data_IF_082192283928
#
_entry.id   IF_082192283928
#
_cell.length_a   1.000
_cell.length_b   1.000
_cell.length_c   1.000
_cell.angle_alpha   90.00
_cell.angle_beta   90.00
_cell.angle_gamma   90.00
#
_symmetry.space_group_name_H-M   'P 1'
#
loop_
_entity.id
_entity.type
_entity.pdbx_description
1 polymer ?
#
# COMPACT_ATOMS: atom_id res chain seq x y z
N UNK A 1 -14.90 -6.21 -10.59
CA UNK A 1 -14.05 -4.97 -10.87
C UNK A 1 -13.17 -5.54 -11.74
N UNK A 2 -12.91 -4.43 -12.89
CA UNK A 2 -11.68 -4.76 -14.13
C UNK A 2 -10.82 -4.94 -13.28
N UNK A 3 -9.73 -5.74 -13.03
CA UNK A 3 -8.18 -5.67 -12.37
C UNK A 3 -7.55 -4.39 -12.91
N UNK A 4 -7.13 -3.50 -12.48
CA UNK A 4 -6.43 -2.05 -12.66
C UNK A 4 -5.25 -2.82 -14.16
N UNK A 5 -5.37 -2.26 -15.36
CA UNK A 5 -4.10 -2.27 -16.25
C UNK A 5 -2.66 -2.48 -15.85
N UNK A 6 -2.08 -1.57 -14.28
CA UNK A 6 -1.02 -1.79 -13.77
C UNK A 6 -0.34 -2.61 -13.20
N UNK A 7 -1.24 -3.24 -12.23
CA UNK A 7 -0.98 -4.61 -11.62
C UNK A 7 -0.10 -5.71 -12.78
N UNK A 8 -0.81 -5.99 -14.56
CA UNK A 8 -0.16 -6.71 -15.00
C UNK A 8 0.71 -6.12 -16.00
N UNK A 9 0.95 -4.49 -15.52
CA UNK A 9 1.97 -3.85 -15.95
C UNK A 9 3.33 -4.28 -15.12
N UNK A 10 3.01 -4.02 -14.29
CA UNK A 10 4.54 -4.50 -13.03
C UNK A 10 4.02 -5.51 -12.81
N UNK A 11 3.63 -6.91 -13.14
CA UNK A 11 3.62 -8.31 -13.32
C UNK A 11 4.71 -8.28 -14.71
N UNK A 12 4.43 -7.95 -15.19
CA UNK A 12 5.29 -7.76 -16.56
C UNK A 12 6.34 -7.62 -16.58
N UNK A 13 6.75 -6.80 -16.09
CA UNK A 13 7.82 -6.18 -15.75
C UNK A 13 9.21 -6.71 -14.73
N UNK A 14 8.27 -7.26 -13.67
CA UNK A 14 8.91 -7.73 -12.66
C UNK A 14 9.10 -9.86 -13.14
N UNK A 15 8.22 -10.20 -14.13
CA UNK A 15 8.26 -11.29 -14.45
C UNK A 15 9.67 -11.78 -14.68
N UNK A 16 10.96 -11.59 -15.00
CA UNK A 16 12.12 -12.38 -14.79
C UNK A 16 13.00 -12.65 -13.59
N UNK A 17 12.17 -11.98 -12.30
CA UNK A 17 13.34 -11.95 -11.66
C UNK A 17 12.75 -13.11 -10.66
N UNK A 18 13.14 -13.78 -9.58
CA UNK A 18 13.21 -14.73 -8.71
C UNK A 18 11.98 -14.41 -7.92
N UNK A 19 11.01 -15.60 -7.85
CA UNK A 19 9.57 -15.31 -7.35
C UNK A 19 9.74 -15.34 -5.68
N UNK A 20 9.11 -15.04 -4.44
CA UNK A 20 8.98 -14.71 -3.17
C UNK A 20 7.94 -16.10 -3.20
N UNK A 21 9.16 -16.92 -1.97
CA UNK A 21 8.29 -17.91 -1.07
C UNK A 21 6.48 -17.88 -0.68
N UNK A 22 5.85 -18.40 -0.55
CA UNK A 22 4.75 -18.01 0.11
C UNK A 22 4.73 -17.28 1.42
N UNK A 23 5.78 -18.00 2.00
CA UNK A 23 5.58 -17.98 3.57
C UNK A 23 6.24 -15.98 3.46
N UNK A 24 7.57 -16.05 2.57
CA UNK A 24 7.15 -14.56 2.72
C UNK A 24 6.68 -13.90 2.12
N UNK A 25 5.98 -14.07 1.11
CA UNK A 25 4.77 -12.81 0.83
C UNK A 25 3.63 -12.90 1.97
N UNK A 26 3.20 -13.71 2.73
CA UNK A 26 2.46 -13.76 3.58
C UNK A 26 3.07 -12.54 4.83
N UNK A 27 4.22 -13.35 5.25
CA UNK A 27 4.83 -11.97 5.96
C UNK A 27 4.88 -10.80 5.78
N UNK A 28 5.20 -10.14 4.81
CA UNK A 28 5.27 -9.04 3.80
C UNK A 28 3.94 -8.37 4.13
N UNK A 29 3.39 -8.85 3.12
CA UNK A 29 1.86 -8.81 3.71
C UNK A 29 1.39 -8.10 4.89
N UNK A 30 1.71 -8.83 5.55
CA UNK A 30 0.84 -8.74 7.35
C UNK A 30 1.34 -7.33 7.82
N UNK A 31 2.62 -7.10 7.15
CA UNK A 31 3.66 -5.80 7.53
C UNK A 31 3.55 -4.75 6.96
N UNK A 32 2.58 -5.24 6.01
CA UNK A 32 3.26 -4.02 4.59
C UNK A 32 2.24 -2.34 5.41
N UNK A 33 1.54 -2.74 6.18
CA UNK A 33 0.83 -1.24 6.70
C UNK A 33 2.05 -0.57 7.72
N UNK A 34 2.84 -1.30 8.29
CA UNK A 34 3.75 -0.75 9.07
C UNK A 34 4.62 0.22 8.14
N UNK A 35 5.05 -0.79 6.60
CA UNK A 35 6.51 0.23 5.56
C UNK A 35 5.20 1.48 5.29
N UNK A 36 3.80 1.62 5.24
CA UNK A 36 3.15 2.29 4.31
C UNK A 36 3.04 3.40 5.44
N UNK A 37 2.97 3.11 6.99
CA UNK A 37 2.81 4.45 7.78
C UNK A 37 4.57 4.81 8.14
N UNK A 38 5.85 3.94 8.02
CA UNK A 38 6.72 4.81 8.00
C UNK A 38 7.21 5.42 6.48
N UNK A 39 6.48 5.20 5.68
CA UNK A 39 6.69 6.24 4.07
C UNK A 39 6.31 7.05 4.32
N UNK A 40 4.99 7.25 5.05
CA UNK A 40 3.60 8.32 5.68
C UNK A 40 4.98 9.56 6.30
N UNK A 41 5.28 8.58 7.12
CA UNK A 41 6.38 9.90 8.15
C UNK A 41 7.63 10.61 7.62
N UNK A 42 8.28 9.48 6.68
CA UNK A 42 9.59 9.68 6.25
C UNK A 42 8.94 11.26 4.95
N UNK A 43 7.68 11.06 4.35
CA UNK A 43 7.23 11.63 3.83
C UNK A 43 6.86 13.26 4.49
N UNK A 44 6.11 13.05 5.72
CA UNK A 44 5.54 14.22 6.12
C UNK A 44 6.91 14.90 6.95
N UNK A 45 8.23 14.25 7.11
CA UNK A 45 10.13 14.82 7.65
C UNK A 45 10.08 16.16 6.41
N UNK A 46 10.01 15.09 5.23
CA UNK A 46 10.27 15.94 3.85
C UNK A 46 9.80 17.12 3.29
N UNK A 47 8.22 16.87 3.77
CA UNK A 47 7.72 18.08 4.03
C UNK A 47 7.63 19.55 4.84
N UNK A 48 7.97 18.78 6.37
CA UNK A 48 8.20 19.91 7.32
C UNK A 48 10.07 20.52 6.65
N UNK A 49 10.96 20.00 6.34
CA UNK A 49 11.62 19.97 6.11
C UNK A 49 11.77 21.00 4.28
N UNK A 50 11.27 20.90 3.18
CA UNK A 50 10.58 21.50 2.24
C UNK A 50 9.97 22.87 2.64
N UNK A 51 9.33 22.81 3.61
CA UNK A 51 8.26 23.94 4.03
C UNK A 51 9.22 25.33 5.21
N UNK A 52 10.59 24.64 5.52
CA UNK A 52 11.37 25.46 6.66
C UNK A 52 12.42 25.87 5.47
N UNK A 53 13.28 25.49 4.32
CA UNK A 53 13.80 25.81 3.50
C UNK A 53 13.05 27.11 2.74
N UNK A 54 11.70 27.36 2.18
CA UNK A 54 10.92 27.65 1.59
C UNK A 54 10.77 29.24 2.56
N UNK A 55 10.30 29.20 4.00
CA UNK A 55 10.08 29.82 4.72
C UNK A 55 11.57 30.88 5.06
N UNK A 56 12.95 30.32 4.96
CA UNK A 56 14.07 31.29 5.12
C UNK A 56 14.24 31.79 3.61
N UNK A 57 14.07 30.79 2.44
CA UNK A 57 14.55 31.66 1.31
C UNK A 57 13.53 33.17 1.44
N UNK A 58 12.43 33.51 2.24
CA UNK A 58 11.86 34.79 1.93
C UNK A 58 12.25 35.99 2.89
N UNK A 59 13.07 35.26 3.78
CA UNK A 59 13.98 36.32 4.50
C UNK A 59 15.25 36.38 3.96
N UNK A 60 15.97 36.04 3.47
CA UNK A 60 17.13 35.72 2.57
C UNK A 60 16.84 37.08 1.76
N UNK A 61 15.60 37.24 0.54
CA UNK A 61 15.07 37.68 -0.35
C UNK A 61 15.11 39.49 -0.03
N UNK A 62 15.02 39.63 1.39
CA UNK A 62 14.94 41.54 2.00
C UNK A 62 16.60 41.91 2.05
N UNK A 63 17.71 41.19 1.94
CA UNK A 63 18.71 42.14 1.96
C UNK A 63 19.97 41.99 0.89
N UNK A 64 18.68 42.06 -0.44
CA UNK A 64 19.42 42.11 -1.67
C UNK A 64 20.50 41.16 -2.11
N UNK A 65 21.40 40.13 -1.66
CA UNK A 65 21.99 39.21 -2.02
C UNK A 65 21.07 38.36 -3.22
N UNK A 66 20.31 38.15 -3.17
CA UNK A 66 19.72 36.88 -4.41
C UNK A 66 20.29 37.30 -5.64
N UNK A 67 20.92 38.01 -6.40
CA UNK A 67 21.53 38.56 -7.60
C UNK A 67 23.03 37.54 -7.65
N UNK A 68 22.92 37.34 -7.25
CA UNK A 68 24.52 36.45 -6.93
C UNK A 68 25.09 34.82 -7.03
N UNK A 69 23.32 33.89 -6.72
CA UNK A 69 23.39 32.66 -7.03
C UNK A 69 22.46 31.90 -7.81
N UNK A 70 23.34 31.52 -9.03
CA UNK A 70 22.75 31.38 -10.58
C UNK A 70 21.89 30.35 -10.72
N UNK A 71 21.18 29.71 -9.57
CA UNK A 71 19.97 28.36 -9.54
C UNK A 71 18.92 29.05 -8.22
N UNK A 72 18.58 29.78 -7.94
CA UNK A 72 17.70 29.69 -6.65
C UNK A 72 16.69 29.96 -6.91
N UNK A 73 15.91 30.20 -8.92
CA UNK A 73 15.07 29.71 -9.74
C UNK A 73 15.07 28.37 -9.46
N UNK A 74 15.43 27.22 -9.87
CA UNK A 74 15.98 26.04 -10.09
C UNK A 74 15.60 25.36 -8.32
N UNK A 75 15.99 25.97 -7.52
CA UNK A 75 15.94 25.47 -6.24
C UNK A 75 14.82 25.63 -5.77
N UNK A 76 14.03 26.35 -6.07
CA UNK A 76 12.70 27.39 -5.18
C UNK A 76 11.75 26.37 -6.14
N UNK A 77 11.46 25.93 -7.31
CA UNK A 77 11.07 24.63 -8.32
C UNK A 77 11.14 23.69 -7.80
N UNK A 78 12.28 23.28 -8.03
CA UNK A 78 12.73 22.03 -6.79
C UNK A 78 12.06 21.41 -5.33
N UNK A 79 11.73 22.65 -4.42
CA UNK A 79 11.15 22.56 -3.42
C UNK A 79 9.73 22.47 -3.50
N UNK A 80 9.29 23.34 -4.54
CA UNK A 80 7.66 22.88 -4.89
C UNK A 80 7.12 21.96 -5.69
N UNK A 81 8.14 21.72 -6.21
CA UNK A 81 7.79 19.86 -6.87
C UNK A 81 7.86 18.77 -5.44
N UNK A 82 9.07 19.00 -4.90
CA UNK A 82 8.83 18.26 -3.46
C UNK A 82 7.93 18.28 -2.40
N UNK A 83 7.25 19.20 -2.82
CA UNK A 83 5.91 19.69 -1.32
C UNK A 83 4.86 18.66 -1.66
N UNK A 84 4.55 19.09 -3.82
CA UNK A 84 3.67 18.28 -4.09
C UNK A 84 3.47 16.36 -4.24
N UNK A 85 4.68 16.36 -3.79
CA UNK A 85 5.28 14.78 -3.93
C UNK A 85 4.72 14.87 -2.66
N UNK A 86 5.56 15.08 -1.61
CA UNK A 86 5.20 14.98 -0.23
C UNK A 86 4.02 14.66 -0.14
N UNK A 87 3.20 16.13 -0.13
CA UNK A 87 1.59 15.72 -0.39
C UNK A 87 0.97 14.29 -0.64
N UNK A 88 1.25 14.42 -1.89
CA UNK A 88 0.26 13.22 -2.37
C UNK A 88 1.03 12.05 -1.99
N UNK A 89 1.98 11.75 -1.60
CA UNK A 89 2.79 10.22 -0.76
C UNK A 89 2.06 10.12 0.82
N UNK A 90 1.68 10.95 1.34
CA UNK A 90 1.38 11.35 2.99
C UNK A 90 -0.15 10.88 2.62
N UNK A 91 -0.66 11.44 1.69
CA UNK A 91 -2.38 11.25 1.56
C UNK A 91 -2.21 9.34 0.89
N UNK A 92 -1.68 8.85 -0.22
CA UNK A 92 -1.47 7.80 -0.47
C UNK A 92 -1.07 7.33 0.43
N UNK A 93 0.14 7.06 1.09
CA UNK A 93 -0.22 5.97 2.04
C UNK A 93 -0.73 6.02 3.54
N UNK A 94 -0.76 7.31 4.08
CA UNK A 94 -1.87 7.31 4.83
C UNK A 94 -3.26 6.71 4.79
N UNK A 95 -3.89 6.75 3.84
CA UNK A 95 -4.76 6.15 2.86
C UNK A 95 -5.13 4.89 2.93
N UNK A 96 -3.89 4.31 2.62
CA UNK A 96 -3.01 2.78 2.39
C UNK A 96 -3.29 2.10 3.85
N UNK A 97 -2.64 2.69 5.06
CA UNK A 97 -2.64 2.12 5.88
C UNK A 97 -4.02 1.07 6.99
N UNK A 98 -5.05 2.09 7.20
CA UNK A 98 -6.24 1.24 7.67
C UNK A 98 -6.98 -0.23 6.53
N UNK A 99 -6.66 0.28 4.92
CA UNK A 99 -7.60 -1.32 4.33
C UNK A 99 -5.88 -2.02 3.95
N UNK A 100 -4.86 -1.64 4.48
CA UNK A 100 -4.00 -2.71 4.16
C UNK A 100 -3.88 -3.60 5.52
N UNK A 101 -4.18 -2.79 6.94
CA UNK A 101 -4.70 -3.68 7.87
C UNK A 101 -5.71 -4.71 7.96
N UNK A 102 -6.14 -4.57 7.13
CA UNK A 102 -7.78 -5.52 6.84
C UNK A 102 -7.22 -6.72 5.47
N UNK A 103 -6.06 -6.23 5.24
CA UNK A 103 -6.31 -6.72 3.77
C UNK A 103 -6.61 -6.18 2.58
N UNK A 104 -7.41 -5.37 2.55
CA UNK A 104 -7.95 -4.89 1.30
C UNK A 104 -7.73 -4.90 -0.18
N UNK A 105 -8.08 -4.87 -1.06
CA UNK A 105 -7.47 -4.91 -2.93
C UNK A 105 -7.10 -3.43 -2.43
N UNK A 106 -8.08 -2.21 -2.28
CA UNK A 106 -8.05 -0.45 -1.82
C UNK A 106 -6.74 -0.34 -1.20
N UNK A 107 -6.19 -1.12 -0.26
CA UNK A 107 -4.91 -0.33 0.52
C UNK A 107 -4.15 -0.99 0.10
N UNK A 108 -3.54 -2.20 -1.06
CA UNK A 108 -2.64 -2.67 -2.03
C UNK A 108 -3.00 -1.10 -3.19
N UNK A 109 -3.82 -0.79 -3.37
CA UNK A 109 -3.72 -0.38 -4.52
C UNK A 109 -3.39 1.15 -4.37
N UNK A 110 -3.58 1.94 -3.15
CA UNK A 110 -3.34 2.90 -2.23
C UNK A 110 -1.81 2.71 -2.10
N UNK A 111 -1.05 1.80 -1.84
CA UNK A 111 0.28 1.49 -1.66
C UNK A 111 1.37 1.33 -2.70
N UNK A 112 0.67 1.16 -4.21
CA UNK A 112 1.39 0.64 -5.02
C UNK A 112 1.26 2.28 -5.73
N UNK A 113 0.47 3.25 -5.67
CA UNK A 113 0.15 4.48 -6.24
C UNK A 113 1.53 5.37 -5.66
N UNK A 114 1.00 4.98 -4.32
CA UNK A 114 2.12 5.89 -3.35
C UNK A 114 3.58 5.37 -3.90
N UNK A 115 4.23 4.38 -4.00
CA UNK A 115 5.39 4.01 -4.65
C UNK A 115 5.42 3.77 -6.03
N UNK A 116 4.37 4.45 -6.85
CA UNK A 116 5.20 4.94 -8.13
C UNK A 116 5.13 6.38 -7.95
N UNK A 117 4.28 7.28 -7.32
CA UNK A 117 4.74 8.64 -7.14
C UNK A 117 5.92 8.86 -6.21
N UNK A 118 6.46 7.58 -5.66
CA UNK A 118 7.52 7.90 -4.76
C UNK A 118 8.68 7.78 -6.17
N UNK A 119 8.56 6.49 -6.76
CA UNK A 119 9.44 6.56 -8.05
C UNK A 119 9.52 7.63 -8.81
N UNK A 120 8.69 8.70 -9.43
CA UNK A 120 9.09 9.54 -10.09
C UNK A 120 9.17 10.51 -9.29
N UNK A 121 8.70 11.02 -8.01
CA UNK A 121 9.58 12.26 -7.38
C UNK A 121 11.05 11.73 -7.07
N UNK A 122 11.46 10.70 -6.92
CA UNK A 122 12.89 9.63 -6.74
C UNK A 122 13.44 10.80 -8.00
N UNK A 123 12.97 10.39 -9.07
CA UNK A 123 13.81 10.34 -10.87
C UNK A 123 13.63 11.91 -11.08
N UNK A 124 12.38 12.84 -10.52
CA UNK A 124 12.53 13.63 -11.15
C UNK A 124 13.61 14.63 -9.85
N UNK A 125 13.47 14.67 -8.75
CA UNK A 125 14.62 15.01 -7.83
C UNK A 125 15.81 14.79 -8.24
N UNK A 126 16.73 13.96 -8.68
CA UNK A 126 17.76 12.85 -8.83
C UNK A 126 17.91 13.77 -10.85
N UNK A 127 16.89 14.32 -11.55
CA UNK A 127 17.50 15.20 -12.97
C UNK A 127 17.33 16.63 -12.16
N UNK A 128 16.91 16.91 -10.77
CA UNK A 128 16.97 18.41 -11.10
C UNK A 128 17.86 18.77 -9.80
N UNK A 129 18.88 17.27 -9.32
CA UNK A 129 19.95 17.75 -8.71
C UNK A 129 21.25 18.24 -9.98
N UNK A 130 21.30 17.32 -10.78
CA UNK A 130 21.98 17.72 -11.87
C UNK A 130 22.39 19.23 -12.19
N UNK A 131 21.44 20.31 -12.26
CA UNK A 131 21.27 21.21 -12.38
C UNK A 131 21.39 22.60 -10.79
N UNK A 132 21.76 21.76 -9.36
CA UNK A 132 22.19 22.94 -8.57
C UNK A 132 23.49 22.21 -7.68
N UNK A 133 24.09 22.03 -8.33
CA UNK A 133 25.45 21.70 -8.01
C UNK A 133 25.87 20.68 -6.77
N UNK A 134 24.63 20.02 -6.29
CA UNK A 134 24.88 19.00 -5.28
C UNK A 134 24.39 17.54 -5.83
N UNK A 135 25.79 17.11 -6.29
CA UNK A 135 25.37 15.49 -7.59
C UNK A 135 26.18 14.78 -6.92
N UNK A 136 25.54 13.83 -5.97
CA UNK A 136 25.57 12.40 -5.88
C UNK A 136 24.86 11.56 -6.56
N UNK A 137 26.09 10.90 -7.74
CA UNK A 137 24.88 9.92 -8.28
C UNK A 137 24.81 8.94 -8.05
N UNK A 138 25.38 8.56 -6.80
CA UNK A 138 25.57 7.41 -5.75
C UNK A 138 24.26 7.01 -5.33
N UNK A 139 23.83 8.00 -4.32
CA UNK A 139 22.55 8.35 -4.05
C UNK A 139 21.21 7.89 -4.41
N UNK A 140 21.49 9.08 -5.53
CA UNK A 140 20.27 9.10 -6.76
C UNK A 140 20.30 7.29 -7.32
N UNK A 141 21.09 6.93 -7.89
CA UNK A 141 20.76 5.65 -8.35
C UNK A 141 20.54 4.51 -7.31
N UNK A 142 21.06 4.92 -6.26
CA UNK A 142 20.28 3.43 -5.40
C UNK A 142 19.17 4.17 -4.96
N UNK A 143 18.81 5.40 -4.09
CA UNK A 143 17.40 5.44 -4.44
C UNK A 143 16.70 4.91 -5.36
N UNK A 144 16.73 5.48 -6.76
CA UNK A 144 15.72 4.36 -7.35
C UNK A 144 15.52 2.90 -7.52
N UNK A 145 16.60 2.45 -7.79
CA UNK A 145 16.54 1.07 -7.39
C UNK A 145 16.18 0.08 -6.00
N UNK A 146 16.41 0.54 -4.76
CA UNK A 146 15.06 1.05 -3.87
C UNK A 146 14.24 1.04 -4.19
N UNK A 147 13.96 1.60 -4.40
CA UNK A 147 11.68 2.25 -5.03
C UNK A 147 11.61 0.77 -5.61
N UNK A 148 12.16 0.74 -7.00
CA UNK A 148 11.37 -0.18 -7.96
C UNK A 148 11.76 -1.42 -7.08
N UNK A 149 12.61 -1.72 -6.39
CA UNK A 149 12.44 -3.18 -5.37
C UNK A 149 11.57 -2.98 -4.89
N UNK A 150 10.62 -2.26 -3.62
CA UNK A 150 9.85 -1.98 -3.07
C UNK A 150 8.44 -1.93 -4.31
N UNK A 151 8.61 -1.58 -5.83
CA UNK A 151 7.82 -2.12 -6.53
C UNK A 151 7.60 -3.55 -7.18
N UNK A 152 8.77 -4.48 -7.10
CA UNK A 152 8.74 -5.66 -7.18
C UNK A 152 7.88 -6.17 -5.90
N UNK A 153 8.33 -6.27 -5.04
CA UNK A 153 7.79 -6.83 -3.69
C UNK A 153 6.21 -6.76 -3.68
N UNK A 154 5.76 -5.56 -3.83
CA UNK A 154 4.25 -5.07 -4.05
C UNK A 154 3.35 -5.95 -5.17
N UNK A 155 4.20 -6.30 -6.15
CA UNK A 155 3.58 -6.84 -7.59
C UNK A 155 3.61 -8.15 -7.17
N UNK A 156 4.53 -8.73 -6.28
CA UNK A 156 4.62 -10.43 -5.40
C UNK A 156 3.29 -10.49 -4.70
N UNK A 157 3.40 -9.15 -3.64
CA UNK A 157 2.79 -9.47 -2.67
C UNK A 157 0.92 -9.45 -2.97
N UNK A 158 0.59 -9.14 -4.61
CA UNK A 158 -0.67 -8.53 -4.90
C UNK A 158 -1.95 -9.13 -4.73
N UNK A 159 -1.51 -11.19 -4.83
CA UNK A 159 -2.71 -11.91 -4.67
C UNK A 159 -3.04 -12.42 -2.78
N UNK A 160 -2.48 -11.57 -1.85
CA UNK A 160 -2.90 -11.89 -0.55
C UNK A 160 -3.64 -10.72 -0.39
N UNK A 161 -3.92 -9.48 -1.42
CA UNK A 161 -4.90 -8.60 -1.03
C UNK A 161 -6.30 -8.80 -1.99
N UNK A 162 -6.23 -9.77 -2.81
CA UNK A 162 -7.29 -10.17 -3.71
C UNK A 162 -8.24 -10.23 -2.93
N UNK A 163 -9.80 -9.38 -2.90
CA UNK A 163 -10.72 -10.03 -2.37
C UNK A 163 -11.10 -10.72 -2.65
N UNK A 164 -11.46 -11.70 -3.38
CA UNK A 164 -11.65 -13.04 -3.88
C UNK A 164 -11.45 -14.38 -2.96
N UNK A 165 -10.69 -14.18 -2.35
CA UNK A 165 -10.31 -15.04 -1.11
C UNK A 165 -11.05 -14.60 0.15
N UNK A 166 -11.59 -13.51 0.29
CA UNK A 166 -12.19 -12.58 1.27
C UNK A 166 -13.54 -12.85 1.63
N UNK A 167 -14.40 -13.60 0.20
CA UNK A 167 -15.36 -13.70 0.07
C UNK A 167 -15.86 -15.14 -0.58
N UNK A 168 -14.61 -16.32 -0.22
CA UNK A 168 -15.07 -17.60 -0.70
C UNK A 168 -15.94 -18.12 1.14
N UNK A 169 -17.14 -17.83 0.92
CA UNK A 169 -17.38 -18.54 2.40
C UNK A 169 -16.18 -19.57 2.48
N UNK A 170 -16.10 -20.10 3.88
CA UNK A 170 -15.44 -20.95 4.55
C UNK A 170 -17.09 -22.17 4.40
N UNK A 171 -17.30 -23.01 3.59
CA UNK A 171 -17.88 -24.25 3.58
C UNK A 171 -17.32 -25.39 4.62
N UNK A 172 -18.37 -24.55 5.62
CA UNK A 172 -18.36 -25.87 6.44
C UNK A 172 -17.97 -27.30 5.68
N UNK A 173 -16.67 -27.89 6.20
CA UNK A 173 -16.38 -29.06 5.84
C UNK A 173 -17.86 -29.97 6.28
N UNK A 174 -18.97 -30.44 5.32
CA UNK A 174 -20.02 -31.65 5.64
C UNK A 174 -19.08 -32.36 5.56
N UNK A 175 -19.12 -33.29 7.32
CA UNK A 175 -18.57 -34.24 8.05
C UNK A 175 -19.92 -35.70 6.69
N UNK A 176 -18.81 -36.42 6.77
CA UNK A 176 -20.31 -37.59 6.03
C UNK A 176 -20.80 -38.27 6.65
N UNK A 177 -22.13 -38.04 5.97
CA UNK A 177 -23.57 -38.88 6.54
C UNK A 177 -23.03 -40.07 7.41
N UNK A 178 -23.51 -39.65 8.62
CA UNK A 178 -24.11 -41.15 9.44
C UNK A 178 -25.75 -40.76 9.18
N UNK A 179 -26.30 -42.32 8.72
CA UNK A 179 -27.85 -42.45 9.02
C UNK A 179 -27.69 -43.02 10.83
N UNK A 180 -28.54 -42.05 11.20
CA UNK A 180 -29.71 -42.72 12.23
C UNK A 180 -30.84 -42.51 12.37
N UNK A 181 -31.92 -43.22 12.67
CA UNK A 181 -33.46 -43.42 12.48
C UNK A 181 -33.38 -41.77 13.73
N UNK A 182 -35.36 -41.86 14.06
CA UNK A 182 -35.74 -40.64 14.18
C UNK A 182 -36.19 -40.96 15.97
N UNK A 183 -35.61 -39.68 16.52
CA UNK A 183 -36.56 -38.68 17.44
C UNK A 183 -36.51 -39.31 18.70
N UNK A 184 -35.91 -38.83 19.88
CA UNK A 184 -36.18 -39.46 21.51
C UNK A 184 -37.66 -39.30 21.91
N UNK A 185 -37.94 -39.73 23.18
CA UNK A 185 -39.42 -40.23 23.91
C UNK A 185 -39.78 -38.76 24.61
N UNK A 186 -40.71 -38.81 24.55
CA UNK A 186 -41.13 -38.04 25.54
C UNK A 186 -42.80 -38.78 25.80
N UNK A 187 -43.04 -38.77 27.29
CA UNK A 187 -43.89 -39.63 27.82
C UNK A 187 -45.33 -38.76 28.38
N UNK A 188 -46.32 -38.00 28.07
CA UNK A 188 -47.63 -37.89 28.85
C UNK A 188 -48.84 -38.55 28.45
N UNK A 189 -49.27 -39.38 29.50
CA UNK A 189 -50.83 -39.50 30.44
C UNK A 189 -52.27 -39.89 29.00
N UNK A 190 -52.85 -40.69 30.40
CA UNK A 190 -53.96 -41.36 30.04
C UNK A 190 -55.37 -40.23 29.99
N UNK A 191 -56.68 -40.79 29.67
CA UNK A 191 -57.24 -42.20 28.99
C UNK A 191 -58.21 -42.16 28.43
N UNK A 192 -59.13 -43.65 28.33
CA UNK A 192 -60.29 -44.04 27.73
C UNK A 192 -60.68 -43.47 26.26
N UNK A 193 -61.21 -44.92 25.31
CA UNK A 193 -62.09 -44.74 25.08
C UNK A 193 -62.47 -46.45 25.21
N UNK A 194 -63.78 -45.91 25.48
CA UNK A 194 -64.68 -47.01 25.60
C UNK A 194 -65.66 -47.60 23.93
N UNK A 195 -66.17 -48.67 24.35
CA UNK A 195 -67.11 -49.61 23.26
C UNK A 195 -66.32 -50.05 22.25
N UNK A 196 -66.91 -51.23 21.30
CA UNK A 196 -67.93 -52.25 22.09
C UNK A 196 -68.77 -52.97 20.14
N UNK A 197 -68.76 -54.34 20.65
CA UNK A 197 -69.66 -54.91 19.65
C UNK A 197 -68.53 -55.85 18.64
N UNK A 198 -68.83 -56.91 18.58
CA UNK A 198 -70.01 -58.05 18.67
C UNK A 198 -68.93 -59.67 18.70
#
# INVERSE_FOLDING_TARGET
MKRFPFAKTLKALYKPLPRMSKQSRQAVADNLWIVAAMLAVVAALSLTSALSLLSQADRISLFGVSIFVPNIAIIRLQQIITLIFAVTEIVLFGLAISPLRRKQTRGWLFATAGIVVTFFATVVTFILSFFTHYYDVTSGVVAIALVAAMGYVLSEIESEFDSDKANKPTAHKEEPKQTAAPTTPEATDKPDQVEAEK
#
